data_IF_238082383305
#
_entry.id   IF_238082383305
#
_cell.length_a   1.000
_cell.length_b   1.000
_cell.length_c   1.000
_cell.angle_alpha   90.00
_cell.angle_beta   90.00
_cell.angle_gamma   90.00
#
_symmetry.space_group_name_H-M   'P 1'
#
loop_
_entity.id
_entity.type
_entity.pdbx_description
1 polymer ?
#
# COMPACT_ATOMS: atom_id res chain seq x y z
N UNK A 1 -7.58 -15.46 -2.04
CA UNK A 1 -6.22 -16.43 -1.86
C UNK A 1 -5.42 -14.83 -1.36
N UNK A 2 -5.24 -14.02 -2.67
CA UNK A 2 -4.24 -12.87 -2.69
C UNK A 2 -4.35 -11.85 -1.23
N UNK A 3 -5.91 -11.53 -1.14
CA UNK A 3 -5.94 -11.30 0.54
C UNK A 3 -5.50 -11.48 1.60
N UNK A 4 -6.05 -12.70 1.44
CA UNK A 4 -5.96 -14.40 2.50
C UNK A 4 -4.37 -14.03 2.81
N UNK A 5 -3.46 -14.36 1.84
CA UNK A 5 -1.94 -14.07 2.05
C UNK A 5 -1.30 -13.22 2.74
N UNK A 6 -1.93 -11.56 2.11
CA UNK A 6 -1.40 -10.94 2.68
C UNK A 6 -1.57 -10.89 4.51
N UNK A 7 -3.11 -10.69 4.47
CA UNK A 7 -3.33 -10.62 5.81
C UNK A 7 -2.69 -11.85 7.09
N UNK A 8 -2.32 -13.01 6.34
CA UNK A 8 -1.29 -13.67 7.44
C UNK A 8 -0.25 -13.67 7.46
N UNK A 9 0.82 -12.29 6.85
CA UNK A 9 1.91 -12.36 7.36
C UNK A 9 2.29 -11.83 8.63
N UNK A 10 3.48 -12.17 8.89
CA UNK A 10 3.69 -11.80 10.35
C UNK A 10 3.28 -10.82 11.14
N UNK A 11 3.70 -9.56 10.16
CA UNK A 11 3.74 -7.73 10.64
C UNK A 11 2.17 -8.22 10.79
N UNK A 12 1.23 -7.81 10.02
CA UNK A 12 0.03 -7.88 9.83
C UNK A 12 -0.46 -8.43 11.34
N UNK A 13 -0.46 -9.41 11.46
CA UNK A 13 -0.66 -10.50 12.60
C UNK A 13 -0.53 -10.04 13.73
N UNK A 14 0.89 -9.31 13.52
CA UNK A 14 0.83 -8.79 15.19
C UNK A 14 0.54 -7.53 15.41
N UNK A 15 0.50 -6.96 14.45
CA UNK A 15 -0.26 -5.60 14.63
C UNK A 15 -1.78 -5.14 15.03
N UNK A 16 -2.39 -6.60 14.13
CA UNK A 16 -3.74 -6.56 14.45
C UNK A 16 -3.73 -7.11 15.92
N UNK A 17 -3.27 -8.00 16.32
CA UNK A 17 -3.28 -7.92 17.86
C UNK A 17 -2.83 -6.95 18.88
N UNK A 18 -2.63 -5.78 18.39
CA UNK A 18 -2.02 -4.63 19.08
C UNK A 18 -3.17 -3.74 19.42
N UNK A 19 -2.90 -2.94 20.02
CA UNK A 19 -3.78 -1.48 20.28
C UNK A 19 -3.19 -0.12 19.58
N UNK A 20 -3.17 -0.09 18.28
CA UNK A 20 -2.43 0.50 17.11
C UNK A 20 -3.45 0.92 16.05
N UNK A 21 -3.44 1.79 15.70
CA UNK A 21 -3.76 2.79 14.38
C UNK A 21 -3.80 1.72 13.30
N UNK A 22 -2.08 1.49 12.85
CA UNK A 22 -1.89 0.35 12.01
C UNK A 22 -3.03 -1.06 11.64
N UNK A 23 -3.35 -1.64 13.01
CA UNK A 23 -4.58 -2.70 12.55
C UNK A 23 -5.67 -2.40 11.49
N UNK A 24 -6.02 -1.16 11.75
CA UNK A 24 -7.07 -0.29 11.00
C UNK A 24 -6.87 -0.12 10.01
N UNK A 25 -5.25 0.38 9.47
CA UNK A 25 -5.08 1.09 8.29
C UNK A 25 -5.19 -0.69 7.37
N UNK A 26 -4.37 -1.68 8.37
CA UNK A 26 -4.36 -2.98 7.23
C UNK A 26 -5.42 -3.43 6.68
N UNK A 27 -6.84 -3.58 7.45
CA UNK A 27 -7.68 -3.67 7.20
C UNK A 27 -8.82 -2.50 6.28
N UNK A 28 -8.52 -1.68 6.30
CA UNK A 28 -8.98 -0.53 5.46
C UNK A 28 -8.07 -1.09 4.11
N UNK A 29 -6.53 -1.18 3.64
CA UNK A 29 -6.17 -1.38 3.00
C UNK A 29 -6.24 -2.75 2.00
N UNK A 30 -7.03 -3.50 3.48
CA UNK A 30 -7.48 -4.93 2.56
C UNK A 30 -8.75 -4.66 1.58
N UNK A 31 -9.44 -3.95 2.22
CA UNK A 31 -10.81 -3.90 1.94
C UNK A 31 -10.65 -2.43 0.33
N UNK A 32 -10.00 -1.77 0.49
CA UNK A 32 -9.80 -1.26 -0.62
C UNK A 32 -9.12 -2.09 -2.03
N UNK A 33 -8.53 -2.84 -1.50
CA UNK A 33 -7.74 -4.10 -2.61
C UNK A 33 -8.96 -4.97 -3.07
N UNK A 34 -9.62 -5.41 -2.65
CA UNK A 34 -10.84 -5.71 -2.22
C UNK A 34 -12.03 -5.08 -3.21
N UNK A 35 -11.80 -4.21 -3.01
CA UNK A 35 -13.15 -3.18 -3.96
C UNK A 35 -12.31 -2.53 -5.35
N UNK A 36 -11.35 -2.62 -5.15
CA UNK A 36 -10.74 -2.73 -6.43
C UNK A 36 -10.95 -3.84 -7.27
N UNK A 37 -10.34 -5.22 -6.74
CA UNK A 37 -10.93 -6.38 -7.94
C UNK A 37 -12.27 -6.27 -8.06
N UNK A 38 -12.74 -6.54 -7.16
CA UNK A 38 -14.79 -6.33 -7.59
C UNK A 38 -14.58 -5.41 -8.69
N UNK A 39 -14.29 -4.03 -8.83
CA UNK A 39 -14.65 -3.41 -9.53
C UNK A 39 -14.27 -3.59 -11.13
N UNK A 40 -13.09 -4.45 -11.58
CA UNK A 40 -12.64 -5.09 -12.55
C UNK A 40 -13.10 -6.41 -13.21
N UNK A 41 -13.68 -7.33 -11.89
CA UNK A 41 -14.47 -8.44 -11.90
C UNK A 41 -15.84 -8.42 -12.23
N UNK A 42 -16.53 -7.52 -11.35
CA UNK A 42 -18.04 -7.80 -11.48
C UNK A 42 -18.44 -7.34 -13.11
N UNK A 43 -19.64 -7.93 -12.97
CA UNK A 43 -20.35 -8.21 -14.81
C UNK A 43 -21.11 -6.87 -14.85
N UNK A 44 -21.64 -5.99 -13.48
CA UNK A 44 -22.54 -5.14 -13.45
C UNK A 44 -21.96 -4.01 -13.58
N UNK A 45 -22.12 -2.27 -14.53
CA UNK A 45 -21.44 -1.44 -14.29
C UNK A 45 -21.07 -0.52 -12.73
N UNK A 46 -20.35 0.04 -12.54
CA UNK A 46 -19.96 0.71 -11.81
C UNK A 46 -20.42 1.63 -11.66
N UNK A 47 -21.91 1.85 -10.00
CA UNK A 47 -23.28 2.32 -9.82
C UNK A 47 -22.30 3.66 -8.81
N UNK A 48 -23.27 4.42 -8.36
CA UNK A 48 -23.02 5.49 -7.35
C UNK A 48 -22.39 4.67 -5.46
N UNK A 49 -23.19 3.41 -5.47
CA UNK A 49 -22.91 2.72 -4.34
C UNK A 49 -21.12 2.55 -4.09
N UNK A 50 -20.88 2.31 -5.77
CA UNK A 50 -19.42 1.62 -5.42
C UNK A 50 -18.37 3.12 -5.64
N UNK A 51 -19.30 4.09 -5.74
CA UNK A 51 -18.17 5.31 -5.50
C UNK A 51 -18.50 5.89 -4.01
N UNK A 52 -19.72 6.11 -3.54
CA UNK A 52 -19.73 5.45 -2.09
C UNK A 52 -18.91 5.00 -0.93
N UNK A 53 -18.71 3.95 -1.73
CA UNK A 53 -18.02 2.14 -0.50
C UNK A 53 -16.59 3.30 -0.45
N UNK A 54 -15.55 3.17 -1.66
CA UNK A 54 -14.57 3.90 -1.88
C UNK A 54 -14.35 5.28 -1.01
N UNK A 55 -15.80 6.03 -1.71
CA UNK A 55 -15.45 7.74 -0.55
C UNK A 55 -15.33 6.91 0.89
N UNK A 56 -15.82 6.40 1.36
CA UNK A 56 -16.16 6.26 3.10
C UNK A 56 -15.06 5.43 3.16
N UNK A 57 -14.39 4.29 2.13
CA UNK A 57 -13.22 3.57 2.64
C UNK A 57 -11.39 4.78 2.70
N UNK A 58 -11.61 5.54 1.81
CA UNK A 58 -10.58 6.36 1.63
C UNK A 58 -11.22 7.64 2.93
N UNK A 59 -12.12 7.93 3.38
CA UNK A 59 -12.41 8.99 4.50
C UNK A 59 -11.32 8.74 6.09
N UNK A 60 -12.39 6.94 6.05
CA UNK A 60 -11.52 6.04 7.32
C UNK A 60 -9.84 6.24 7.12
N UNK A 61 -9.17 6.52 5.49
CA UNK A 61 -7.94 5.95 5.93
C UNK A 61 -6.98 7.60 6.59
N UNK A 62 -8.12 8.75 5.95
CA UNK A 62 -7.39 9.77 6.83
C UNK A 62 -7.15 9.88 8.24
N UNK A 63 -7.69 8.85 8.85
CA UNK A 63 -7.37 9.08 10.43
C UNK A 63 -6.31 7.88 10.54
N UNK A 64 -6.08 7.18 9.95
CA UNK A 64 -4.63 6.31 10.10
C UNK A 64 -3.82 6.33 9.50
N UNK A 65 -3.69 7.09 7.95
CA UNK A 65 -2.48 6.83 7.18
C UNK A 65 -2.73 8.18 5.65
N UNK A 66 -2.65 9.31 6.25
CA UNK A 66 -3.19 10.28 5.49
C UNK A 66 -2.77 10.69 3.64
N UNK A 67 -1.16 9.95 3.10
CA UNK A 67 -0.82 9.89 2.52
C UNK A 67 -1.65 8.97 1.65
N UNK A 68 -2.20 7.91 2.19
CA UNK A 68 -3.03 6.55 1.48
C UNK A 68 -4.64 6.99 1.11
N UNK A 69 -5.00 8.30 1.78
CA UNK A 69 -6.11 8.71 0.86
C UNK A 69 -6.29 9.26 -0.35
N UNK A 70 -4.92 9.21 -1.33
CA UNK A 70 -4.86 9.27 -2.64
C UNK A 70 -4.94 8.32 -3.61
N UNK A 71 -5.43 7.14 -2.84
CA UNK A 71 -6.14 5.67 -3.91
C UNK A 71 -7.46 5.82 -4.10
N UNK A 72 -7.85 7.16 -3.60
CA UNK A 72 -9.42 7.18 -4.30
C UNK A 72 -9.22 7.74 -5.95
N UNK A 73 -8.23 8.43 -5.77
CA UNK A 73 -7.79 9.25 -7.70
C UNK A 73 -7.64 7.92 -8.64
N UNK A 74 -7.73 6.73 -7.82
CA UNK A 74 -7.77 5.54 -9.00
C UNK A 74 -8.91 5.67 -9.75
N UNK A 75 -9.79 5.72 -9.34
CA UNK A 75 -11.27 5.58 -9.99
C UNK A 75 -11.38 6.30 -10.46
N UNK A 76 -11.40 7.47 -11.04
CA UNK A 76 -11.26 8.30 -12.31
C UNK A 76 -10.42 7.83 -13.43
N UNK A 77 -9.39 6.85 -13.25
CA UNK A 77 -8.43 5.98 -14.63
C UNK A 77 -9.21 4.79 -14.62
N UNK A 78 -10.28 4.06 -14.22
CA UNK A 78 -10.99 3.18 -14.23
C UNK A 78 -12.10 3.79 -15.83
N UNK A 79 -11.87 3.21 -16.89
CA UNK A 79 -12.67 3.27 -18.04
C UNK A 79 -13.97 3.79 -17.91
N UNK A 80 -14.05 4.27 -18.98
CA UNK A 80 -15.98 5.45 -18.29
C UNK A 80 -16.83 4.49 -19.32
N UNK A 81 -16.74 3.44 -19.92
CA UNK A 81 -17.56 2.26 -20.42
C UNK A 81 -17.97 1.58 -19.41
N UNK A 82 -16.94 1.32 -18.49
CA UNK A 82 -17.65 0.14 -16.95
C UNK A 82 -18.69 1.25 -15.68
N UNK A 83 -18.59 2.37 -16.23
CA UNK A 83 -19.89 2.82 -15.54
C UNK A 83 -20.78 3.30 -15.56
N UNK A 84 -22.12 2.92 -15.31
CA UNK A 84 -23.35 3.07 -15.47
C UNK A 84 -24.08 4.32 -16.46
N UNK A 85 -23.49 5.59 -15.95
CA UNK A 85 -23.58 6.50 -16.95
C UNK A 85 -22.55 7.46 -16.59
N UNK A 86 -22.24 8.55 -17.72
CA UNK A 86 -21.09 9.42 -17.44
C UNK A 86 -21.72 10.56 -16.01
N UNK A 87 -22.84 10.91 -15.48
CA UNK A 87 -23.10 11.27 -14.53
C UNK A 87 -22.91 10.28 -13.13
N UNK A 88 -22.76 9.03 -13.08
CA UNK A 88 -21.61 8.35 -12.29
C UNK A 88 -20.50 8.32 -12.43
N UNK A 89 -19.62 8.49 -13.40
CA UNK A 89 -18.36 8.80 -13.72
C UNK A 89 -18.38 10.12 -12.72
N UNK A 90 -18.76 11.23 -12.84
CA UNK A 90 -18.24 12.50 -12.49
C UNK A 90 -18.68 12.43 -11.00
N UNK A 91 -19.90 11.58 -10.17
CA UNK A 91 -19.52 11.37 -9.09
C UNK A 91 -18.12 11.00 -8.20
N UNK A 92 -17.01 10.76 -8.73
CA UNK A 92 -15.95 10.44 -8.12
C UNK A 92 -15.22 11.54 -7.93
N UNK A 93 -15.33 12.66 -9.01
CA UNK A 93 -14.70 14.09 -8.75
C UNK A 93 -15.67 14.60 -6.33
N UNK A 94 -16.62 14.08 -6.92
CA UNK A 94 -17.24 14.80 -5.82
C UNK A 94 -16.48 13.71 -4.24
N UNK A 95 -16.84 12.47 -4.66
CA UNK A 95 -16.31 11.79 -3.27
C UNK A 95 -14.23 12.45 -3.03
N UNK A 96 -13.72 12.49 -4.13
CA UNK A 96 -12.71 13.38 -4.23
C UNK A 96 -12.78 14.24 -2.58
N UNK A 97 -13.62 15.20 -3.66
CA UNK A 97 -13.33 16.33 -2.76
C UNK A 97 -14.15 16.41 -1.34
N UNK A 98 -15.10 15.01 -0.96
CA UNK A 98 -15.63 14.61 0.71
C UNK A 98 -14.16 14.33 0.97
N UNK A 99 -13.80 13.36 0.64
CA UNK A 99 -12.23 13.13 0.97
C UNK A 99 -11.02 14.22 1.64
N UNK A 100 -10.71 14.74 0.86
CA UNK A 100 -10.17 16.22 0.93
C UNK A 100 -10.38 17.21 1.74
N UNK A 101 -11.89 17.55 1.69
CA UNK A 101 -12.08 18.27 3.09
C UNK A 101 -12.49 17.31 4.04
N UNK A 102 -12.80 16.23 4.45
CA UNK A 102 -12.48 14.94 5.89
C UNK A 102 -10.65 15.57 6.12
N UNK A 103 -9.94 15.05 5.33
CA UNK A 103 -8.72 15.40 5.52
C UNK A 103 -7.96 16.59 5.76
N UNK A 104 -8.27 17.98 5.13
CA UNK A 104 -8.56 19.15 5.53
C UNK A 104 -8.82 19.06 7.43
N UNK A 105 -9.88 18.97 7.42
CA UNK A 105 -10.63 19.09 8.99
C UNK A 105 -9.98 18.54 9.85
N UNK A 106 -9.41 16.95 9.49
CA UNK A 106 -8.46 16.13 10.08
C UNK A 106 -7.01 16.56 10.70
N UNK A 107 -6.74 17.29 9.79
CA UNK A 107 -5.23 18.05 10.07
C UNK A 107 -5.58 19.65 11.05
N UNK A 108 -6.69 20.32 10.63
CA UNK A 108 -7.18 21.49 11.64
C UNK A 108 -6.91 21.16 12.67
N UNK A 109 -7.88 19.76 12.96
CA UNK A 109 -8.15 19.31 14.46
C UNK A 109 -6.89 18.54 15.23
N UNK A 110 -6.00 18.10 14.54
CA UNK A 110 -4.58 17.42 14.43
C UNK A 110 -3.96 18.59 15.23
N UNK A 111 -3.99 19.09 14.09
CA UNK A 111 -3.31 21.00 14.78
C UNK A 111 -3.36 21.88 16.07
N UNK A 112 -4.24 21.09 16.95
CA UNK A 112 -4.96 21.42 18.06
C UNK A 112 -4.19 20.78 19.01
N UNK A 113 -3.24 19.64 18.55
CA UNK A 113 -3.03 18.33 19.91
C UNK A 113 -1.70 18.94 19.94
N UNK A 114 -1.77 18.77 21.47
CA UNK A 114 -0.10 18.90 21.88
C UNK A 114 0.26 17.81 21.42
N UNK A 115 2.00 17.65 20.67
CA UNK A 115 2.58 16.15 20.62
C UNK A 115 3.05 16.40 22.18
N UNK A 116 2.65 15.36 23.10
CA UNK A 116 3.83 15.57 24.25
C UNK A 116 4.86 14.44 23.66
N UNK A 117 5.09 14.08 22.52
CA UNK A 117 6.30 13.09 22.44
C UNK A 117 7.31 13.20 21.47
N UNK A 118 7.62 14.52 20.80
CA UNK A 118 8.44 14.63 19.82
C UNK A 118 9.98 14.82 20.42
N UNK A 119 11.09 14.22 19.75
CA UNK A 119 12.21 14.62 19.89
C UNK A 119 12.42 16.52 20.03
N UNK A 120 12.95 16.86 20.96
CA UNK A 120 13.51 18.34 21.24
C UNK A 120 13.72 18.46 20.11
N UNK A 121 14.79 17.96 18.97
CA UNK A 121 14.82 18.66 17.60
C UNK A 121 14.02 18.51 16.34
N UNK A 122 12.97 18.64 16.96
CA UNK A 122 12.25 18.45 15.52
C UNK A 122 11.23 19.82 16.06
N UNK A 123 11.10 20.31 15.00
CA UNK A 123 10.35 22.27 14.86
C UNK A 123 9.88 22.40 13.58
N UNK A 124 8.41 22.03 13.72
CA UNK A 124 7.93 22.23 12.39
C UNK A 124 8.14 23.52 11.61
N UNK A 125 8.17 24.29 12.04
CA UNK A 125 7.86 25.57 12.07
C UNK A 125 9.65 26.33 10.94
N UNK A 126 10.39 25.60 11.99
CA UNK A 126 11.88 25.58 11.34
C UNK A 126 12.20 25.15 10.39
N UNK A 127 11.63 23.66 10.03
CA UNK A 127 11.84 22.69 9.31
C UNK A 127 11.38 23.59 8.14
N UNK A 128 10.12 23.90 7.92
CA UNK A 128 9.30 24.36 6.92
C UNK A 128 10.43 25.30 6.23
N UNK A 129 10.62 26.78 7.41
CA UNK A 129 11.59 27.80 7.16
C UNK A 129 13.19 27.09 6.43
N UNK A 130 13.39 26.00 7.24
CA UNK A 130 14.85 25.30 6.13
C UNK A 130 14.42 24.80 4.88
N UNK A 131 13.52 24.01 4.59
CA UNK A 131 12.85 24.11 2.80
C UNK A 131 13.16 24.98 2.44
N UNK A 132 12.53 26.13 2.80
CA UNK A 132 12.70 27.16 1.51
C UNK A 132 13.71 27.72 1.59
N UNK A 133 14.38 27.77 2.77
CA UNK A 133 16.31 28.31 2.59
C UNK A 133 17.14 27.48 1.69
N UNK A 134 16.59 25.94 1.78
CA UNK A 134 17.69 25.18 1.56
C UNK A 134 17.27 24.10 0.83
N UNK A 135 16.03 24.60 -0.37
CA UNK A 135 15.39 23.33 -1.29
C UNK A 135 16.63 22.43 -2.20
N UNK A 136 17.95 22.68 -2.34
CA UNK A 136 18.85 21.81 -2.52
C UNK A 136 19.04 20.46 -1.52
N UNK A 137 19.31 21.01 -0.40
CA UNK A 137 19.47 19.89 0.70
C UNK A 137 18.44 19.38 0.82
N UNK A 138 16.93 19.80 0.74
CA UNK A 138 15.76 19.28 1.59
C UNK A 138 15.46 18.11 -0.25
N UNK A 139 16.07 18.54 -1.25
CA UNK A 139 15.21 17.51 -2.23
C UNK A 139 16.60 16.35 -2.29
N UNK A 140 17.90 16.29 -1.72
CA UNK A 140 19.07 15.49 -1.35
C UNK A 140 18.39 14.92 -0.88
N UNK A 141 17.90 14.83 0.79
CA UNK A 141 17.10 13.82 1.54
C UNK A 141 15.89 13.88 1.26
N UNK A 142 15.30 14.05 0.18
CA UNK A 142 13.81 13.41 0.35
C UNK A 142 14.21 12.76 -1.11
N UNK A 143 15.34 12.68 -1.93
CA UNK A 143 15.93 11.50 -2.77
C UNK A 143 16.59 10.32 -2.17
N UNK A 144 17.19 10.44 -1.40
CA UNK A 144 17.89 9.95 -0.26
C UNK A 144 16.30 8.48 0.74
N UNK A 145 15.38 9.67 1.34
CA UNK A 145 14.53 9.40 1.70
C UNK A 145 13.75 7.92 0.43
N UNK A 146 13.46 8.23 -0.50
CA UNK A 146 13.31 7.62 -1.39
C UNK A 146 13.48 6.47 -1.85
N UNK A 147 15.02 6.59 -2.37
CA UNK A 147 16.01 5.54 -2.29
C UNK A 147 16.00 4.52 -1.62
N UNK A 148 15.96 4.96 -0.38
CA UNK A 148 15.64 4.20 0.84
C UNK A 148 14.65 3.03 1.17
N UNK A 149 13.46 4.01 0.87
CA UNK A 149 12.38 2.87 0.85
C UNK A 149 11.97 2.13 0.77
N UNK A 150 12.42 1.48 -0.78
CA UNK A 150 12.16 -0.32 -1.39
C UNK A 150 12.83 -0.61 0.03
N UNK A 151 13.98 -0.81 0.42
CA UNK A 151 14.90 -1.53 1.64
C UNK A 151 13.77 -1.59 2.95
N UNK A 152 13.09 -0.71 2.86
CA UNK A 152 11.81 -1.28 4.21
C UNK A 152 11.05 -1.56 4.27
N UNK A 153 11.17 -2.38 3.37
CA UNK A 153 9.78 -3.08 3.09
C UNK A 153 10.44 -4.56 3.76
N UNK A 154 11.78 -4.66 3.70
CA UNK A 154 12.23 -6.10 4.80
C UNK A 154 11.54 -6.07 6.16
N UNK A 155 10.93 -5.15 6.71
CA UNK A 155 10.38 -4.89 7.68
C UNK A 155 8.94 -5.63 7.55
N UNK A 156 8.49 -6.26 6.56
CA UNK A 156 7.10 -6.74 6.67
C UNK A 156 7.30 -7.76 7.01
N UNK A 157 8.50 -8.83 7.27
CA UNK A 157 8.59 -9.86 7.59
C UNK A 157 9.04 -10.33 8.40
N UNK A 158 9.21 -8.63 9.35
CA UNK A 158 9.79 -8.87 11.08
C UNK A 158 8.82 -9.06 11.60
N UNK A 159 8.89 -9.58 13.33
CA UNK A 159 8.26 -9.85 14.57
C UNK A 159 7.98 -8.09 15.25
N UNK A 160 7.16 -7.33 16.14
CA UNK A 160 7.49 -6.57 16.64
C UNK A 160 6.97 -5.34 15.61
N UNK A 161 8.02 -4.34 16.74
CA UNK A 161 8.31 -2.86 16.13
C UNK A 161 9.30 -3.14 14.62
N UNK A 162 9.50 -3.39 14.05
CA UNK A 162 10.36 -3.97 13.22
C UNK A 162 12.23 -4.07 13.73
N UNK A 163 12.27 -4.37 15.05
CA UNK A 163 13.74 -4.33 15.86
C UNK A 163 14.14 -5.61 16.10
N UNK A 164 12.89 -6.62 15.98
CA UNK A 164 13.46 -8.21 15.68
C UNK A 164 13.71 -8.81 14.62
N UNK A 165 14.34 -9.35 13.33
CA UNK A 165 14.77 -9.81 13.16
C UNK A 165 16.18 -10.85 12.83
N UNK A 166 15.52 -12.10 12.11
CA UNK A 166 16.47 -12.65 11.88
C UNK A 166 16.92 -12.26 10.53
N UNK A 167 18.40 -11.92 10.14
CA UNK A 167 18.98 -11.77 8.74
C UNK A 167 18.70 -12.53 8.13
N UNK A 168 18.77 -13.91 8.36
CA UNK A 168 18.61 -14.92 6.99
C UNK A 168 17.56 -15.27 6.54
N UNK A 169 16.42 -14.70 7.07
CA UNK A 169 15.27 -14.63 7.04
C UNK A 169 14.83 -13.80 6.23
N UNK A 170 15.36 -12.85 5.45
CA UNK A 170 15.01 -11.97 4.84
C UNK A 170 15.77 -12.42 3.32
N UNK A 171 16.54 -13.02 3.70
CA UNK A 171 17.25 -13.33 2.38
C UNK A 171 16.50 -14.44 1.00
N UNK A 172 16.00 -15.57 1.93
CA UNK A 172 14.80 -16.21 1.24
C UNK A 172 13.42 -16.04 1.23
N UNK A 173 12.69 -14.80 2.11
CA UNK A 173 11.11 -14.15 2.50
C UNK A 173 11.46 -13.14 1.35
N UNK A 174 12.10 -12.45 1.00
CA UNK A 174 11.98 -11.06 0.52
C UNK A 174 11.73 -11.80 -1.41
N UNK A 175 12.92 -12.06 -2.00
CA UNK A 175 13.17 -12.65 -3.10
C UNK A 175 11.46 -13.54 -3.33
N UNK A 176 11.15 -14.11 -2.98
CA UNK A 176 10.14 -15.42 -2.94
C UNK A 176 8.57 -14.43 -2.64
N UNK A 177 8.58 -13.77 -1.83
CA UNK A 177 7.18 -12.81 -1.70
C UNK A 177 7.47 -11.62 -2.71
N UNK A 178 8.32 -11.08 -3.43
CA UNK A 178 8.35 -10.64 -4.27
C UNK A 178 8.00 -11.09 -6.04
N UNK A 179 8.48 -12.58 -5.94
CA UNK A 179 8.04 -13.28 -7.05
C UNK A 179 6.58 -13.52 -6.67
N UNK A 180 5.96 -13.80 -5.48
CA UNK A 180 5.27 -13.85 -5.57
C UNK A 180 4.09 -12.76 -5.57
N UNK A 181 3.90 -11.78 -5.32
CA UNK A 181 3.53 -10.73 -6.13
C UNK A 181 3.43 -10.12 -7.55
N UNK A 182 4.69 -10.97 -8.23
CA UNK A 182 4.89 -10.12 -9.50
C UNK A 182 4.31 -11.12 -10.21
N UNK A 183 3.98 -12.68 -9.95
CA UNK A 183 3.62 -13.73 -10.89
C UNK A 183 2.17 -14.41 -10.39
N UNK A 184 1.32 -13.23 -9.37
CA UNK A 184 0.55 -13.55 -9.07
C UNK A 184 -0.80 -13.03 -10.13
N UNK A 185 -1.48 -14.20 -10.85
CA UNK A 185 -2.63 -14.01 -11.38
C UNK A 185 -4.06 -13.71 -11.15
N UNK A 186 -4.09 -12.50 -11.58
CA UNK A 186 -5.07 -11.54 -11.20
C UNK A 186 -5.94 -12.25 -12.52
N UNK A 187 -7.49 -13.13 -12.28
CA UNK A 187 -8.33 -13.32 -12.94
C UNK A 187 -9.07 -12.29 -12.63
N UNK A 188 -9.36 -11.41 -13.73
CA UNK A 188 -10.23 -10.37 -13.44
C UNK A 188 -11.26 -10.15 -15.12
N UNK A 189 -12.35 -9.77 -15.22
CA UNK A 189 -13.23 -10.05 -15.91
C UNK A 189 -12.91 -8.87 -16.94
N UNK A 190 -12.52 -7.72 -16.42
CA UNK A 190 -11.82 -6.87 -17.54
C UNK A 190 -10.73 -6.82 -17.47
N UNK A 191 -10.12 -5.88 -18.76
CA UNK A 191 -8.90 -5.85 -18.70
C UNK A 191 -8.37 -4.61 -17.95
N UNK A 192 -7.33 -4.59 -17.45
CA UNK A 192 -6.44 -3.66 -16.49
C UNK A 192 -6.03 -2.83 -18.02
N UNK A 193 -6.42 -1.55 -18.00
CA UNK A 193 -5.69 -0.39 -18.93
C UNK A 193 -4.44 0.03 -18.57
N UNK A 194 -3.56 0.29 -19.47
CA UNK A 194 -2.20 0.97 -19.33
C UNK A 194 -2.05 2.21 -18.79
N UNK A 195 -3.83 2.99 -18.67
CA UNK A 195 -3.18 4.59 -18.13
C UNK A 195 -3.84 4.30 -16.71
N UNK A 196 -4.67 2.78 -16.53
CA UNK A 196 -4.68 2.61 -14.70
C UNK A 196 -3.70 2.20 -14.08
N UNK A 197 -2.76 1.67 -15.07
CA UNK A 197 -1.39 1.03 -14.51
C UNK A 197 -0.67 1.87 -14.72
N UNK A 198 -0.22 3.43 -14.90
CA UNK A 198 -0.07 4.30 -15.20
C UNK A 198 -0.19 5.40 -13.91
N UNK A 199 -1.90 5.77 -13.71
CA UNK A 199 -1.74 5.85 -12.51
C UNK A 199 -2.09 5.47 -11.38
N UNK A 200 -2.15 4.03 -11.00
CA UNK A 200 -1.81 3.35 -9.86
C UNK A 200 -0.15 3.92 -9.40
N UNK A 201 1.25 3.32 -10.46
CA UNK A 201 2.36 3.93 -10.34
C UNK A 201 2.40 5.37 -9.58
N UNK A 202 1.91 6.41 -10.18
CA UNK A 202 1.47 7.72 -9.95
C UNK A 202 1.04 7.72 -8.58
N UNK A 203 0.34 6.92 -8.29
CA UNK A 203 -0.53 7.37 -7.02
C UNK A 203 0.33 6.34 -5.61
N UNK A 204 1.14 5.55 -6.33
CA UNK A 204 2.28 4.94 -5.16
C UNK A 204 3.13 5.64 -5.07
N UNK A 205 3.58 6.57 -5.89
CA UNK A 205 4.59 7.48 -6.07
C UNK A 205 4.13 8.40 -5.23
N UNK A 206 3.74 9.10 -5.28
CA UNK A 206 2.75 10.33 -4.46
C UNK A 206 2.54 10.01 -3.33
N UNK A 207 2.19 8.91 -2.54
CA UNK A 207 1.78 7.98 -1.36
C UNK A 207 3.22 8.24 -0.78
N UNK A 208 4.70 7.18 -1.45
CA UNK A 208 5.87 7.78 -0.96
C UNK A 208 6.43 8.72 -0.59
N UNK A 209 6.13 9.67 -1.42
CA UNK A 209 6.73 10.90 -1.52
C UNK A 209 5.91 12.06 -0.49
N UNK A 210 4.85 11.98 -0.20
CA UNK A 210 4.09 12.93 0.83
C UNK A 210 4.19 12.11 1.94
N UNK A 211 4.69 10.90 2.55
CA UNK A 211 4.78 10.50 3.55
C UNK A 211 6.40 10.62 3.92
N UNK A 212 7.37 10.42 3.64
CA UNK A 212 8.81 11.13 3.80
C UNK A 212 8.85 12.58 3.55
N UNK A 213 7.67 13.66 2.79
CA UNK A 213 7.65 15.05 3.68
C UNK A 213 6.65 15.07 4.44
N UNK A 214 5.90 14.25 4.88
CA UNK A 214 5.62 14.60 6.19
C UNK A 214 6.34 14.44 7.25
N UNK A 215 7.04 13.00 6.90
CA UNK A 215 8.07 12.26 7.96
C UNK A 215 9.05 13.56 8.36
N UNK A 216 9.76 14.19 7.06
CA UNK A 216 10.48 14.96 7.43
C UNK A 216 10.19 16.35 8.42
N UNK A 217 8.88 16.66 7.84
CA UNK A 217 8.51 17.79 8.48
C UNK A 217 7.96 17.87 9.89
N UNK A 218 7.55 16.41 10.29
CA UNK A 218 6.86 16.20 11.65
C UNK A 218 7.55 15.27 12.63
N UNK A 219 8.83 14.25 12.25
CA UNK A 219 9.52 13.72 13.06
C UNK A 219 11.26 13.79 12.80
N UNK A 220 11.76 14.73 11.81
CA UNK A 220 12.57 14.66 11.73
C UNK A 220 13.55 16.18 12.39
N UNK A 221 14.77 15.91 13.03
CA UNK A 221 15.23 17.40 13.51
C UNK A 221 16.03 18.16 12.33
N UNK A 222 15.57 19.73 12.64
CA UNK A 222 15.90 20.56 11.44
C UNK A 222 17.23 20.77 10.78
N UNK A 223 17.04 20.15 9.60
CA UNK A 223 17.95 20.36 8.30
C UNK A 223 18.66 18.92 8.42
N UNK A 224 18.25 18.16 9.11
CA UNK A 224 19.01 16.58 9.48
C UNK A 224 18.81 16.09 7.56
N UNK A 225 20.13 15.24 7.13
CA UNK A 225 20.29 14.90 5.96
C UNK A 225 19.34 13.44 5.39
N UNK A 226 19.00 12.62 6.81
CA UNK A 226 18.29 11.66 6.64
C UNK A 226 16.95 12.00 7.14
N UNK A 227 15.67 11.41 6.54
CA UNK A 227 14.09 11.45 7.11
C UNK A 227 14.22 10.26 8.04
N UNK A 228 13.84 11.00 9.08
CA UNK A 228 13.67 10.29 10.16
C UNK A 228 12.25 9.38 10.28
N UNK A 229 11.87 8.41 11.12
CA UNK A 229 10.74 7.19 11.15
C UNK A 229 10.08 6.84 9.83
N UNK A 230 10.87 7.01 8.69
CA UNK A 230 9.97 6.10 7.52
C UNK A 230 9.99 4.48 8.04
N UNK A 231 9.17 3.69 8.27
CA UNK A 231 8.52 2.41 8.32
C UNK A 231 7.95 1.90 7.17
N UNK A 232 8.59 0.42 6.48
CA UNK A 232 8.21 -0.56 5.81
C UNK A 232 6.39 -0.44 5.87
N UNK A 233 5.71 -0.44 7.13
CA UNK A 233 4.25 -0.81 7.27
C UNK A 233 3.45 0.28 6.89
N UNK A 234 4.14 1.44 6.64
CA UNK A 234 3.27 2.66 5.82
C UNK A 234 3.18 2.18 4.49
N UNK A 235 3.73 1.75 4.15
CA UNK A 235 3.39 1.49 2.60
C UNK A 235 2.69 -0.07 2.18
N UNK A 236 2.42 -1.11 2.72
CA UNK A 236 1.40 -2.13 3.09
C UNK A 236 0.50 -2.19 2.12
N UNK A 237 -0.44 -0.99 2.18
CA UNK A 237 -1.40 -1.27 0.89
C UNK A 237 -0.91 -0.34 -0.17
N UNK A 238 -0.21 -0.30 -0.71
CA UNK A 238 0.67 -0.21 -1.95
C UNK A 238 1.27 -1.73 -2.80
N UNK A 239 2.11 -2.28 -1.57
CA UNK A 239 2.13 -4.03 -2.20
C UNK A 239 0.89 -4.65 -2.74
N UNK A 240 -0.08 -4.26 -1.78
CA UNK A 240 -1.29 -4.88 -2.63
C UNK A 240 -1.55 -5.03 -3.43
N UNK A 241 -0.96 -4.15 -4.14
CA UNK A 241 -1.80 -3.15 -5.70
C UNK A 241 -0.66 -3.70 -6.90
N UNK A 242 0.42 -3.87 -6.73
CA UNK A 242 1.57 -4.59 -7.26
C UNK A 242 1.08 -5.90 -8.30
N UNK A 243 0.34 -6.74 -7.77
CA UNK A 243 -0.44 -7.76 -9.09
C UNK A 243 -0.75 -6.73 -10.26
N UNK A 244 -1.85 -5.82 -9.97
CA UNK A 244 -2.01 -4.58 -11.37
C UNK A 244 -1.45 -4.72 -12.49
N UNK A 245 -0.44 -4.10 -11.74
CA UNK A 245 1.01 -3.99 -12.16
C UNK A 245 1.66 -4.46 -13.46
N UNK A 246 1.33 -5.93 -12.84
CA UNK A 246 2.33 -6.72 -13.50
C UNK A 246 1.27 -7.77 -15.25
N UNK A 247 0.01 -7.62 -13.93
CA UNK A 247 -1.19 -8.72 -15.01
C UNK A 247 -0.80 -9.51 -15.59
N UNK A 248 -0.34 -10.36 -15.45
CA UNK A 248 0.50 -11.49 -15.98
C UNK A 248 -0.17 -12.73 -16.73
N UNK A 249 -1.42 -12.76 -16.12
CA UNK A 249 -2.55 -13.82 -16.76
C UNK A 249 -2.56 -12.80 -18.43
N UNK A 250 -3.14 -11.39 -18.40
CA UNK A 250 -3.26 -11.00 -19.95
C UNK A 250 -1.87 -11.30 -20.54
N UNK A 251 -0.87 -11.83 -20.49
CA UNK A 251 0.21 -11.89 -21.24
C UNK A 251 0.22 -13.62 -21.30
N UNK A 252 -0.13 -14.44 -20.58
CA UNK A 252 -0.76 -15.78 -20.55
C UNK A 252 -1.64 -16.71 -21.24
N UNK A 253 -2.66 -15.39 -21.65
CA UNK A 253 -4.02 -15.66 -22.32
C UNK A 253 -4.14 -15.19 -23.76
N UNK A 254 -2.78 -14.64 -24.41
CA UNK A 254 -2.60 -14.27 -25.42
C UNK A 254 -2.75 -15.05 -26.88
N UNK A 255 -2.40 -16.39 -26.30
CA UNK A 255 -1.99 -17.73 -27.70
C UNK A 255 -3.28 -17.84 -27.53
N UNK A 256 -4.24 -17.88 -28.89
CA UNK A 256 -5.30 -18.94 -29.37
C UNK A 256 -5.68 -20.41 -29.29
N UNK A 257 -4.18 -20.92 -29.07
CA UNK A 257 -3.92 -22.13 -29.02
C UNK A 257 -3.31 -23.11 -27.57
N UNK A 258 -4.06 -22.48 -26.93
CA UNK A 258 -4.20 -23.20 -25.22
C UNK A 258 -4.20 -25.14 -25.37
N UNK A 259 -4.48 -25.78 -26.35
CA UNK A 259 -4.50 -27.34 -26.00
C UNK A 259 -3.87 -27.99 -25.82
N UNK A 260 -2.41 -27.59 -26.20
CA UNK A 260 -0.83 -28.31 -26.13
C UNK A 260 -0.02 -27.81 -25.35
N UNK A 261 0.04 -26.78 -24.45
CA UNK A 261 1.09 -26.51 -23.05
C UNK A 261 0.30 -26.90 -22.07
N UNK A 262 0.23 -27.62 -21.28
CA UNK A 262 -0.04 -28.15 -20.17
C UNK A 262 -0.19 -27.03 -19.20
N UNK A 263 -1.75 -26.57 -19.22
CA UNK A 263 -2.56 -25.35 -18.31
C UNK A 263 -2.03 -26.04 -16.74
N UNK A 264 -0.53 -24.94 -16.22
CA UNK A 264 -0.42 -25.28 -15.19
C UNK A 264 -2.03 -24.68 -14.61
N UNK A 265 -2.87 -25.65 -13.99
CA UNK A 265 -4.05 -25.73 -13.44
C UNK A 265 -3.86 -24.65 -12.29
N UNK A 266 -4.91 -23.55 -12.53
CA UNK A 266 -4.28 -22.48 -12.04
C UNK A 266 -4.44 -22.37 -10.31
N UNK A 267 -5.96 -23.36 -10.19
CA UNK A 267 -5.60 -23.79 -9.01
C UNK A 267 -4.64 -24.19 -7.94
N UNK A 268 -3.91 -25.43 -9.12
CA UNK A 268 -2.74 -25.90 -8.50
C UNK A 268 -1.74 -24.93 -8.57
N UNK A 269 -1.52 -24.21 -8.82
CA UNK A 269 -1.03 -22.85 -8.88
C UNK A 269 -0.94 -22.07 -7.82
N UNK A 270 -2.42 -21.81 -7.39
CA UNK A 270 -2.23 -21.27 -6.11
C UNK A 270 -2.30 -21.91 -4.61
N UNK A 271 -2.72 -23.32 -5.19
CA UNK A 271 -2.51 -24.01 -4.05
C UNK A 271 -1.09 -24.36 -3.51
N UNK A 272 -0.25 -24.46 -4.46
CA UNK A 272 1.50 -24.22 -4.30
C UNK A 272 1.67 -22.85 -3.98
N UNK A 273 1.33 -22.04 -3.86
CA UNK A 273 1.95 -20.48 -3.45
C UNK A 273 1.01 -20.42 -2.01
N UNK A 274 -0.14 -20.61 -2.04
CA UNK A 274 -0.60 -21.23 -0.09
C UNK A 274 0.22 -21.22 0.33
N UNK A 275 0.93 -22.47 -0.06
CA UNK A 275 1.74 -23.85 0.84
C UNK A 275 2.82 -23.15 0.73
N UNK A 276 3.66 -22.88 0.09
CA UNK A 276 4.77 -22.10 0.15
C UNK A 276 4.52 -20.96 1.46
N UNK A 277 3.37 -20.00 1.32
CA UNK A 277 3.48 -19.14 2.18
C UNK A 277 3.72 -19.46 3.52
N UNK A 278 2.75 -20.50 3.56
CA UNK A 278 2.23 -21.48 5.07
C UNK A 278 4.10 -22.05 5.78
N UNK A 279 4.53 -22.42 4.45
CA UNK A 279 6.15 -22.95 4.95
C UNK A 279 7.29 -22.02 5.65
N UNK A 280 6.97 -20.67 4.56
CA UNK A 280 8.40 -19.61 5.06
C UNK A 280 7.25 -18.71 6.05
N UNK A 281 5.75 -19.37 6.70
CA UNK A 281 5.25 -18.25 7.72
C UNK A 281 5.92 -19.52 8.75
N UNK A 282 5.83 -20.24 8.82
CA UNK A 282 6.07 -21.83 9.60
C UNK A 282 7.77 -21.63 10.17
N UNK A 283 8.03 -21.64 9.15
CA UNK A 283 9.99 -21.29 9.21
C UNK A 283 10.73 -20.38 9.84
N UNK A 284 9.80 -19.07 9.30
CA UNK A 284 10.18 -17.66 10.43
C UNK A 284 9.68 -17.96 11.90
N UNK A 285 8.65 -18.45 11.98
CA UNK A 285 7.69 -18.50 13.47
C UNK A 285 8.90 -19.74 13.90
N UNK A 286 9.33 -20.64 13.33
CA UNK A 286 10.24 -21.43 14.15
C UNK A 286 11.74 -20.95 14.57
N UNK A 287 12.18 -20.33 13.42
CA UNK A 287 13.82 -19.68 13.41
C UNK A 287 13.52 -18.72 14.70
N UNK A 288 12.06 -17.85 15.19
CA UNK A 288 11.69 -16.84 15.92
C UNK A 288 11.74 -17.64 17.38
N UNK A 289 11.24 -18.48 17.61
CA UNK A 289 11.36 -19.30 19.18
C UNK A 289 12.60 -19.98 19.55
N UNK A 290 13.36 -20.31 18.14
CA UNK A 290 14.66 -20.40 18.71
C UNK A 290 15.90 -19.72 19.01
N UNK A 291 15.43 -17.80 18.82
CA UNK A 291 16.15 -16.84 18.94
C UNK A 291 15.52 -16.55 20.73
N UNK A 292 14.39 -16.88 20.88
CA UNK A 292 13.72 -16.83 22.33
C UNK A 292 14.03 -17.80 23.66
N UNK A 293 14.36 -19.20 23.24
CA UNK A 293 14.48 -20.11 23.92
C UNK A 293 15.98 -21.07 23.25
#
# INVERSE_FOLDING_TARGET
LLVGFFAIQHLPIYISASFNQDAFFYGLSLLILAKIINLFDKEEKIDYKDIIQMTIYCSLMTFTKLPSIALIGLMIFIPLDRYKSKKVYYYNFLGILIVLLIALLWLKYYSTMEATDLPKSVDQSEQLKYIFGHPREFMSSLLIGLLSTPLKFKQYFTFGWSYHYSEHAHLLSLPIFGAMLILYPLKLRHKVTNLFKFSLVSVMLAIIVVTNVILYLTFTGVGEATISGVQGRYFYGLLLLLPFLTNITDKIYIGDNFDDIGVLDMEKFQQIILMIAILILTWMSALRIGVYY
#
